data_IF_384920634517
#
_entry.id   IF_384920634517
#
_cell.length_a   1.000
_cell.length_b   1.000
_cell.length_c   1.000
_cell.angle_alpha   90.00
_cell.angle_beta   90.00
_cell.angle_gamma   90.00
#
_symmetry.space_group_name_H-M   'P 1'
#
loop_
_entity.id
_entity.type
_entity.pdbx_description
1 polymer ?
#
# COMPACT_ATOMS: atom_id res chain seq x y z
N UNK A 1 13.09 43.16 12.90
CA UNK A 1 13.05 41.41 13.55
C UNK A 1 11.68 41.21 13.01
N UNK A 2 11.64 40.07 12.28
CA UNK A 2 10.47 39.44 11.90
C UNK A 2 10.22 38.63 13.17
N UNK A 3 9.10 39.12 13.55
CA UNK A 3 8.36 38.05 14.82
C UNK A 3 7.65 36.62 13.89
N UNK A 4 8.64 35.83 14.21
CA UNK A 4 7.87 34.47 13.36
C UNK A 4 6.64 34.20 13.94
N UNK A 5 5.55 33.95 13.67
CA UNK A 5 4.40 33.60 14.23
C UNK A 5 3.87 32.40 13.40
N UNK A 6 4.40 31.73 14.94
CA UNK A 6 3.95 29.61 15.17
C UNK A 6 2.66 29.63 15.25
N UNK A 7 1.88 28.84 15.05
CA UNK A 7 1.19 28.11 14.69
C UNK A 7 0.66 27.27 16.25
N UNK A 8 0.02 27.76 17.10
CA UNK A 8 0.08 26.07 18.16
C UNK A 8 -0.25 24.72 17.56
N UNK A 9 0.17 24.09 18.49
CA UNK A 9 0.27 22.59 18.19
C UNK A 9 -0.83 21.80 18.05
N UNK A 10 -1.69 22.41 18.63
CA UNK A 10 -3.23 21.88 18.51
C UNK A 10 -3.77 21.94 17.21
N UNK A 11 -3.69 23.54 16.46
CA UNK A 11 -3.75 23.97 15.44
C UNK A 11 -3.40 23.11 14.15
N UNK A 12 -1.84 22.68 14.15
CA UNK A 12 -1.07 21.59 13.62
C UNK A 12 -1.97 20.40 12.96
N UNK A 13 -1.76 19.90 14.50
CA UNK A 13 -2.15 18.49 14.61
C UNK A 13 -4.27 18.66 14.14
N UNK A 14 -4.41 19.67 14.13
CA UNK A 14 -6.28 19.75 13.49
C UNK A 14 -5.39 19.83 11.98
N UNK A 15 -4.67 20.50 11.27
CA UNK A 15 -4.72 20.69 9.86
C UNK A 15 -4.46 19.20 9.87
N UNK A 16 -3.20 18.83 9.94
CA UNK A 16 -2.67 17.36 9.35
C UNK A 16 -3.67 16.32 9.48
N UNK A 17 -4.56 16.65 10.63
CA UNK A 17 -5.94 15.64 10.92
C UNK A 17 -6.96 15.53 9.47
N UNK A 18 -6.45 16.31 8.66
CA UNK A 18 -7.57 16.54 6.94
C UNK A 18 -6.48 16.12 6.18
N UNK A 19 -5.59 15.90 6.30
CA UNK A 19 -4.39 15.79 4.99
C UNK A 19 -4.73 14.51 4.95
N UNK A 20 -4.70 13.50 3.47
CA UNK A 20 -4.26 12.31 2.91
C UNK A 20 -3.33 11.55 3.00
N UNK A 21 -2.96 10.32 2.90
CA UNK A 21 -1.75 9.91 2.78
C UNK A 21 -0.97 10.75 1.92
N UNK A 22 -0.48 11.07 0.70
CA UNK A 22 0.03 11.88 -0.49
C UNK A 22 0.80 13.38 0.36
N UNK A 23 -0.39 14.00 0.47
CA UNK A 23 -0.34 14.98 0.93
C UNK A 23 0.55 14.97 2.63
N UNK A 24 -0.07 14.20 3.37
CA UNK A 24 1.40 13.81 4.46
C UNK A 24 2.80 13.55 4.49
N UNK A 25 3.07 12.72 2.85
CA UNK A 25 4.26 12.36 2.63
C UNK A 25 4.60 13.53 2.37
N UNK A 26 3.99 14.26 1.50
CA UNK A 26 4.48 15.54 0.57
C UNK A 26 5.06 16.59 2.40
N UNK A 27 4.10 16.75 2.85
CA UNK A 27 4.31 17.49 4.23
C UNK A 27 5.78 17.15 5.32
N UNK A 28 5.69 15.77 5.15
CA UNK A 28 7.16 15.16 5.83
C UNK A 28 8.70 15.17 5.46
N UNK A 29 8.33 15.38 3.88
CA UNK A 29 9.68 15.94 3.27
C UNK A 29 9.91 17.17 3.26
N UNK A 30 9.23 18.35 3.56
CA UNK A 30 9.60 19.59 3.65
C UNK A 30 10.24 20.00 5.32
N UNK A 31 10.06 19.56 6.17
CA UNK A 31 10.63 19.67 7.64
C UNK A 31 10.62 18.37 8.60
N UNK A 32 11.35 18.75 9.13
CA UNK A 32 11.31 17.58 10.43
C UNK A 32 10.53 17.66 11.41
N UNK A 33 9.94 18.65 11.49
CA UNK A 33 8.69 19.32 12.70
C UNK A 33 7.74 18.91 11.85
N UNK A 34 7.34 18.98 10.62
CA UNK A 34 6.22 18.32 10.25
C UNK A 34 6.54 17.04 10.07
N UNK A 35 7.49 16.21 9.58
CA UNK A 35 7.74 14.66 10.17
C UNK A 35 7.45 14.70 11.24
N UNK A 36 7.61 15.07 12.46
CA UNK A 36 7.03 14.54 13.73
C UNK A 36 6.03 14.75 13.84
N UNK A 37 5.15 15.73 13.34
CA UNK A 37 3.57 16.04 13.78
C UNK A 37 2.34 15.04 13.29
N UNK A 38 3.24 13.83 12.11
CA UNK A 38 2.60 12.70 11.46
C UNK A 38 2.98 11.22 12.09
N UNK A 39 3.71 11.79 13.24
CA UNK A 39 3.85 10.18 13.89
C UNK A 39 2.84 10.38 15.51
N UNK A 40 1.89 11.53 15.25
CA UNK A 40 0.68 11.47 16.37
C UNK A 40 -0.25 10.38 15.71
N UNK A 41 -0.88 9.68 16.92
CA UNK A 41 -1.57 8.34 17.04
C UNK A 41 -2.88 8.72 16.13
N UNK A 42 -3.47 9.92 15.77
CA UNK A 42 -4.60 10.28 14.68
C UNK A 42 -4.18 10.00 12.93
N UNK A 43 -2.59 10.14 12.48
CA UNK A 43 -2.35 9.98 11.40
C UNK A 43 -1.81 8.49 11.37
N UNK A 44 -1.68 7.90 12.54
CA UNK A 44 -0.60 6.45 12.24
C UNK A 44 -2.06 5.21 11.17
N UNK A 45 -3.76 5.87 11.40
CA UNK A 45 -4.93 5.25 10.43
C UNK A 45 -4.15 5.82 8.97
N UNK A 46 -4.18 7.08 8.66
CA UNK A 46 -3.78 7.89 7.12
C UNK A 46 -2.48 7.33 6.66
N UNK A 47 -1.06 7.11 7.77
CA UNK A 47 -0.28 6.50 7.12
C UNK A 47 0.37 4.82 7.22
N UNK A 48 -1.12 3.83 7.21
CA UNK A 48 -1.06 3.04 7.58
C UNK A 48 0.14 2.23 7.93
N UNK A 49 -0.05 3.05 9.36
CA UNK A 49 0.97 2.40 10.51
C UNK A 49 0.21 2.27 11.74
N UNK A 50 -1.16 1.94 11.93
CA UNK A 50 -1.96 1.44 13.01
C UNK A 50 -1.48 0.10 13.63
N UNK A 51 -1.21 -0.01 15.00
CA UNK A 51 -0.58 -1.47 15.43
C UNK A 51 -1.96 -2.54 15.50
N UNK A 52 -3.29 -2.32 15.76
CA UNK A 52 -3.99 -2.72 15.97
C UNK A 52 -4.35 -3.82 14.68
N UNK A 53 -4.00 -5.05 15.02
CA UNK A 53 -3.84 -6.42 13.64
C UNK A 53 -5.23 -7.34 13.64
N UNK A 54 -6.29 -7.14 12.53
CA UNK A 54 -6.95 -7.92 12.54
C UNK A 54 -6.52 -9.58 12.55
N UNK A 55 -6.50 -10.54 13.21
CA UNK A 55 -5.48 -12.09 13.07
C UNK A 55 -6.79 -12.67 12.24
N UNK A 56 -6.25 -13.65 11.77
CA UNK A 56 -6.36 -14.85 10.72
C UNK A 56 -7.71 -15.40 11.70
N UNK A 57 -8.70 -15.39 10.53
CA UNK A 57 -10.37 -15.80 10.97
C UNK A 57 -10.85 -14.48 12.22
N UNK A 58 -10.48 -13.45 11.98
CA UNK A 58 -11.01 -12.24 13.02
C UNK A 58 -12.16 -11.65 11.77
N UNK A 59 -13.02 -10.85 12.42
CA UNK A 59 -14.40 -10.65 11.66
C UNK A 59 -13.56 -8.96 11.55
N UNK A 60 -13.79 -8.89 9.62
CA UNK A 60 -13.31 -7.67 8.73
C UNK A 60 -14.78 -6.74 8.60
N UNK A 61 -14.68 -5.71 8.75
CA UNK A 61 -15.92 -5.23 7.86
C UNK A 61 -15.58 -4.61 6.60
N UNK A 62 -15.70 -4.66 5.66
CA UNK A 62 -15.26 -4.73 4.12
C UNK A 62 -15.33 -3.12 4.20
N UNK A 63 -16.60 -2.35 4.54
CA UNK A 63 -16.75 -0.83 4.32
C UNK A 63 -15.65 0.00 4.78
N UNK A 64 -15.31 -0.73 6.05
CA UNK A 64 -14.59 -0.23 6.87
C UNK A 64 -12.81 -0.55 6.57
N UNK A 65 -12.65 -0.86 5.56
CA UNK A 65 -11.43 -1.40 4.74
C UNK A 65 -10.84 -0.78 3.84
N UNK A 66 -9.52 -0.07 3.98
CA UNK A 66 -8.98 0.92 2.85
C UNK A 66 -7.65 0.09 2.82
N UNK A 67 -7.78 0.41 1.23
CA UNK A 67 -6.02 -0.41 0.49
C UNK A 67 -5.04 0.79 0.30
N UNK A 68 -3.78 0.59 0.86
CA UNK A 68 -2.58 1.85 0.89
C UNK A 68 -2.89 2.20 -0.54
N UNK A 69 -2.60 2.89 -0.23
CA UNK A 69 -2.82 4.37 -1.63
C UNK A 69 -1.78 3.86 -3.13
N UNK A 70 -0.05 2.99 -2.36
CA UNK A 70 0.87 2.94 -3.14
C UNK A 70 0.49 2.27 -4.05
N UNK A 71 -0.35 1.53 -3.93
CA UNK A 71 -1.19 0.08 -5.06
C UNK A 71 -1.68 1.02 -5.96
N UNK A 72 -2.07 2.05 -6.48
CA UNK A 72 -2.65 2.95 -6.78
C UNK A 72 -1.07 3.47 -8.09
N UNK A 73 -0.83 3.61 -7.38
CA UNK A 73 0.79 4.74 -8.04
C UNK A 73 2.30 4.22 -8.22
N UNK A 74 2.02 2.56 -8.11
CA UNK A 74 3.30 2.02 -8.44
C UNK A 74 3.07 1.45 -9.87
N UNK A 75 4.13 1.33 -10.56
CA UNK A 75 4.82 0.74 -11.68
C UNK A 75 4.96 -0.61 -11.49
N UNK A 76 3.85 -1.73 -12.24
CA UNK A 76 4.44 -3.41 -12.17
C UNK A 76 3.60 -3.42 -13.32
N UNK A 77 5.23 -4.24 -13.73
CA UNK A 77 5.07 -5.35 -15.30
C UNK A 77 5.40 -6.74 -15.06
N UNK A 78 4.25 -7.00 -14.00
CA UNK A 78 4.02 -8.95 -14.19
C UNK A 78 5.70 -9.53 -13.31
N UNK A 79 6.12 -8.07 -13.06
CA UNK A 79 7.71 -8.60 -12.43
C UNK A 79 7.96 -9.52 -11.67
N UNK A 80 8.72 -10.39 -11.43
CA UNK A 80 9.01 -11.57 -11.29
C UNK A 80 10.12 -11.35 -9.79
N UNK A 81 10.90 -10.19 -9.71
CA UNK A 81 11.31 -9.97 -8.73
C UNK A 81 11.10 -8.54 -8.26
N UNK A 82 11.34 -8.02 -6.91
CA UNK A 82 10.91 -7.11 -6.35
C UNK A 82 11.57 -5.34 -6.56
N UNK A 83 12.60 -5.73 -7.15
CA UNK A 83 13.62 -4.60 -7.79
C UNK A 83 12.98 -3.61 -8.98
N UNK A 84 11.92 -4.39 -9.71
CA UNK A 84 11.27 -4.32 -10.89
C UNK A 84 10.38 -3.39 -10.17
N UNK A 85 9.75 -3.21 -8.69
CA UNK A 85 8.00 -2.63 -8.90
C UNK A 85 8.72 -1.30 -8.24
N UNK A 86 8.32 -0.31 -8.78
CA UNK A 86 9.28 1.12 -8.40
C UNK A 86 7.52 2.41 -8.35
N UNK A 87 7.82 3.37 -8.23
CA UNK A 87 7.41 4.61 -8.60
C UNK A 87 8.11 5.29 -9.22
N UNK A 88 7.10 5.91 -10.55
CA UNK A 88 7.72 7.14 -11.41
C UNK A 88 8.27 8.21 -10.71
N UNK A 89 8.75 8.90 -10.64
CA UNK A 89 9.40 10.16 -10.13
C UNK A 89 8.58 11.20 -10.44
N UNK A 90 8.17 12.20 -10.38
CA UNK A 90 7.50 13.55 -10.56
C UNK A 90 7.82 14.35 -11.90
N UNK A 91 9.10 14.46 -12.24
CA UNK A 91 9.58 14.89 -12.99
C UNK A 91 9.80 13.84 -14.07
N UNK A 92 9.18 12.56 -14.34
CA UNK A 92 9.38 11.30 -15.16
C UNK A 92 10.61 11.50 -15.95
N UNK A 93 11.72 11.22 -15.17
CA UNK A 93 12.95 10.85 -15.67
C UNK A 93 13.79 10.02 -14.46
N UNK A 94 12.87 9.64 -13.79
CA UNK A 94 13.65 8.37 -12.91
C UNK A 94 12.50 7.46 -12.36
N UNK A 95 13.11 6.18 -11.58
CA UNK A 95 12.22 5.12 -11.30
C UNK A 95 12.61 5.61 -9.69
N UNK A 96 11.62 5.00 -8.41
CA UNK A 96 11.94 5.14 -7.31
C UNK A 96 11.79 3.80 -6.61
N UNK A 97 12.44 2.77 -6.94
CA UNK A 97 12.20 1.07 -6.07
C UNK A 97 11.61 0.94 -5.24
N UNK A 98 9.73 0.22 -5.02
CA UNK A 98 9.74 0.30 -4.09
C UNK A 98 10.21 0.14 -2.65
N UNK A 99 10.92 -0.66 -2.30
CA UNK A 99 12.03 -1.29 -1.26
C UNK A 99 12.91 -0.21 -1.22
N UNK A 100 12.90 1.13 -1.81
CA UNK A 100 14.10 2.50 -1.35
C UNK A 100 12.89 3.44 -0.25
N UNK A 101 11.39 3.36 -0.35
CA UNK A 101 9.97 4.30 0.07
C UNK A 101 10.00 3.41 1.62
N UNK A 102 9.41 4.51 2.01
CA UNK A 102 8.40 4.53 3.34
C UNK A 102 7.70 2.91 3.14
N UNK A 103 6.98 3.32 2.01
CA UNK A 103 5.35 2.66 1.89
C UNK A 103 5.35 0.87 1.71
N UNK A 104 6.96 0.68 1.26
CA UNK A 104 7.38 -0.83 1.40
C UNK A 104 7.32 -1.31 2.56
N UNK A 105 7.40 -0.53 3.76
CA UNK A 105 7.32 -1.25 5.52
C UNK A 105 5.88 -0.70 6.02
N UNK A 106 4.85 -0.30 5.71
CA UNK A 106 3.57 0.64 5.99
C UNK A 106 2.91 -0.87 5.72
N UNK A 107 1.78 -0.91 6.20
CA UNK A 107 0.66 -1.69 6.05
C UNK A 107 -0.51 -1.81 5.27
N UNK A 108 -0.54 -2.84 3.94
CA UNK A 108 -1.06 -3.01 2.92
C UNK A 108 -3.02 -2.65 2.77
N UNK A 109 -3.07 -2.61 3.89
CA UNK A 109 -4.08 -2.13 4.78
C UNK A 109 -4.63 -1.28 5.74
N UNK A 110 -5.49 -0.64 6.10
CA UNK A 110 -6.30 -0.57 7.23
C UNK A 110 -7.65 -0.62 7.21
N UNK A 111 -8.29 -1.37 8.45
CA UNK A 111 -7.19 -1.68 9.46
C UNK A 111 -6.21 -3.21 9.21
N UNK A 112 -4.99 -2.39 9.73
CA UNK A 112 -4.02 -3.73 9.06
C UNK A 112 -4.66 -5.36 9.47
N UNK A 113 -4.07 -6.15 8.42
CA UNK A 113 -5.01 -8.09 8.57
C UNK A 113 -3.69 -8.69 8.36
N UNK A 114 -3.72 -9.57 8.94
CA UNK A 114 -2.45 -10.37 9.37
C UNK A 114 -2.72 -11.48 8.37
N UNK A 115 -3.85 -11.70 7.15
CA UNK A 115 -3.89 -12.81 6.46
C UNK A 115 -4.83 -11.67 5.56
N UNK A 116 -3.96 -11.89 4.22
CA UNK A 116 -4.81 -11.71 2.90
C UNK A 116 -4.61 -12.66 1.81
N UNK A 117 -5.45 -12.31 0.39
CA UNK A 117 -5.38 -13.31 -0.69
C UNK A 117 -5.34 -12.74 -1.73
N UNK A 118 -4.40 -12.71 -2.55
CA UNK A 118 -4.10 -12.38 -4.10
C UNK A 118 -4.67 -13.20 -5.10
N UNK A 119 -5.46 -12.19 -5.85
CA UNK A 119 -6.19 -13.71 -6.71
C UNK A 119 -6.02 -12.69 -8.16
N UNK A 120 -5.26 -13.37 -9.23
CA UNK A 120 -4.97 -12.87 -10.85
C UNK A 120 -5.76 -13.43 -11.40
N UNK A 121 -7.12 -12.76 -11.65
CA UNK A 121 -7.99 -13.64 -12.56
C UNK A 121 -8.53 -14.55 -12.15
N UNK A 122 -9.11 -15.92 -12.77
CA UNK A 122 -9.17 -16.95 -12.56
C UNK A 122 -8.52 -18.09 -12.10
N UNK A 123 -7.37 -17.54 -11.49
CA UNK A 123 -6.18 -18.32 -11.02
C UNK A 123 -6.12 -18.50 -9.57
N UNK A 124 -5.56 -19.78 -9.37
CA UNK A 124 -5.52 -20.16 -7.83
C UNK A 124 -4.79 -18.73 -6.63
N UNK A 125 -5.54 -18.12 -6.25
CA UNK A 125 -5.18 -16.98 -5.44
C UNK A 125 -3.75 -17.47 -4.26
N UNK A 126 -2.98 -16.51 -4.44
CA UNK A 126 -1.37 -16.80 -3.21
C UNK A 126 -2.50 -16.12 -2.14
N UNK A 127 -1.21 -16.21 -1.08
CA UNK A 127 -1.62 -16.31 0.16
C UNK A 127 -0.35 -15.43 0.49
N UNK A 128 -1.15 -13.79 1.62
CA UNK A 128 0.18 -13.42 2.48
C UNK A 128 -0.38 -13.52 3.63
N UNK A 129 0.96 -13.59 4.84
CA UNK A 129 0.48 -14.05 5.97
C UNK A 129 1.81 -13.05 6.80
N UNK A 130 1.30 -12.22 7.63
CA UNK A 130 2.04 -11.57 8.83
C UNK A 130 1.71 -11.52 9.81
N UNK A 131 1.94 -11.60 11.07
CA UNK A 131 0.75 -11.78 12.37
C UNK A 131 0.88 -10.49 12.96
N UNK A 132 2.15 -9.32 12.46
CA UNK A 132 1.87 -8.26 12.99
C UNK A 132 1.31 -7.27 12.00
N UNK A 133 0.72 -7.75 10.86
CA UNK A 133 -0.41 -6.97 9.86
C UNK A 133 0.64 -7.13 8.50
N UNK A 134 0.40 -7.40 6.88
CA UNK A 134 0.67 -7.44 6.18
C UNK A 134 0.95 -6.03 5.56
N UNK A 135 2.26 -6.15 4.87
CA UNK A 135 2.64 -4.77 4.24
C UNK A 135 2.70 -5.11 3.05
N UNK A 136 3.21 -3.73 2.44
CA UNK A 136 2.98 -3.28 0.83
C UNK A 136 3.87 -4.48 0.02
N UNK A 137 5.31 -4.38 0.87
CA UNK A 137 6.25 -5.34 -0.08
C UNK A 137 5.96 -6.09 -0.15
N UNK A 138 5.10 -6.76 0.77
CA UNK A 138 4.89 -8.47 1.46
C UNK A 138 3.98 -9.29 0.21
N UNK A 139 2.78 -7.90 -0.43
CA UNK A 139 1.85 -7.96 -1.43
C UNK A 139 2.78 -8.16 -2.53
N UNK A 140 3.47 -7.14 -2.85
CA UNK A 140 3.82 -7.24 -4.17
C UNK A 140 5.32 -8.33 -4.06
N UNK A 141 5.79 -8.65 -3.62
CA UNK A 141 6.84 -9.84 -3.38
C UNK A 141 5.90 -11.36 -3.30
N UNK A 142 4.58 -11.37 -3.25
CA UNK A 142 3.64 -12.48 -3.50
C UNK A 142 3.14 -12.57 -4.62
N UNK A 143 2.94 -11.03 -5.22
CA UNK A 143 2.73 -11.31 -7.05
C UNK A 143 4.09 -11.51 -7.63
N UNK A 144 5.25 -11.07 -7.00
CA UNK A 144 6.68 -11.47 -8.09
C UNK A 144 6.65 -12.78 -8.01
N UNK A 145 6.56 -13.12 -7.36
CA UNK A 145 6.62 -14.64 -6.73
C UNK A 145 5.71 -15.78 -7.76
N UNK A 146 4.12 -15.33 -7.72
CA UNK A 146 3.00 -15.90 -8.70
C UNK A 146 3.77 -15.69 -9.98
N UNK A 147 4.19 -14.80 -10.71
CA UNK A 147 4.59 -14.55 -11.70
C UNK A 147 5.74 -15.21 -12.47
N UNK A 148 6.64 -15.01 -11.30
CA UNK A 148 8.18 -15.70 -11.22
C UNK A 148 7.82 -17.46 -11.32
N UNK A 149 6.49 -18.09 -11.04
CA UNK A 149 6.67 -19.54 -11.13
C UNK A 149 5.83 -19.80 -12.57
N UNK A 150 6.89 -19.81 -14.10
CA UNK A 150 6.75 -20.06 -15.36
C UNK A 150 5.43 -20.87 -15.90
N UNK A 151 4.98 -20.15 -16.71
CA UNK A 151 3.26 -20.35 -17.45
C UNK A 151 2.49 -18.63 -17.20
N UNK A 152 2.23 -18.43 -16.42
CA UNK A 152 1.54 -17.15 -16.08
C UNK A 152 1.86 -16.20 -16.83
N UNK A 153 3.51 -15.64 -17.01
CA UNK A 153 3.56 -14.45 -17.37
C UNK A 153 3.77 -14.42 -19.11
N UNK A 154 3.94 -16.14 -19.61
CA UNK A 154 3.97 -16.13 -20.74
C UNK A 154 2.57 -15.87 -21.56
N UNK A 155 1.40 -16.50 -20.60
CA UNK A 155 -0.03 -16.33 -20.93
C UNK A 155 -0.59 -15.30 -20.74
N UNK A 156 0.34 -14.15 -20.42
CA UNK A 156 -0.31 -12.73 -20.65
C UNK A 156 -0.13 -12.26 -21.77
N UNK A 157 0.68 -12.61 -22.48
CA UNK A 157 1.57 -11.93 -23.49
C UNK A 157 1.73 -10.19 -23.48
N UNK A 158 1.46 -9.38 -23.97
CA UNK A 158 1.58 -7.84 -24.02
C UNK A 158 1.02 -7.35 -22.70
N UNK A 159 0.45 -8.06 -22.45
CA UNK A 159 -0.91 -7.31 -20.88
C UNK A 159 -0.43 -7.87 -19.65
N UNK A 160 0.81 -6.89 -19.55
CA UNK A 160 1.87 -7.40 -18.18
C UNK A 160 1.07 -6.12 -17.44
N UNK A 161 1.03 -4.84 -17.46
CA UNK A 161 0.65 -4.28 -16.64
C UNK A 161 -0.45 -3.91 -16.04
N UNK A 162 -0.05 -3.79 -14.45
CA UNK A 162 -1.07 -3.83 -13.53
C UNK A 162 -1.36 -1.98 -12.64
N UNK A 163 -2.10 -1.66 -12.76
CA UNK A 163 -2.99 -0.44 -12.20
C UNK A 163 -3.95 -0.17 -10.70
N UNK A 164 -3.75 -1.40 -10.49
CA UNK A 164 -4.64 -1.84 -9.05
C UNK A 164 -5.50 -2.66 -8.68
N UNK A 165 -6.38 -3.03 -7.97
CA UNK A 165 -7.45 -4.06 -7.80
C UNK A 165 -8.52 -3.69 -8.40
N UNK A 166 -8.91 -4.37 -8.91
CA UNK A 166 -10.27 -4.54 -9.30
C UNK A 166 -11.73 -4.75 -8.53
N UNK A 167 -11.29 -5.46 -7.45
CA UNK A 167 -11.98 -6.30 -6.42
C UNK A 167 -11.61 -6.20 -5.44
N UNK A 168 -12.34 -5.89 -3.91
CA UNK A 168 -11.64 -6.03 -2.59
C UNK A 168 -12.60 -6.63 -2.10
N UNK A 169 -12.95 -7.91 -1.97
CA UNK A 169 -13.73 -8.68 -1.03
C UNK A 169 -13.48 -9.60 0.02
N UNK A 170 -14.36 -10.38 0.54
CA UNK A 170 -13.88 -11.33 1.82
C UNK A 170 -14.32 -12.60 0.77
N UNK A 171 -13.69 -13.80 1.10
CA UNK A 171 -13.23 -14.95 0.87
C UNK A 171 -14.40 -15.75 1.61
N UNK A 172 -14.63 -17.10 1.37
CA UNK A 172 -15.50 -18.05 2.36
C UNK A 172 -15.52 -18.50 3.23
N UNK A 173 -14.24 -17.79 4.01
CA UNK A 173 -13.74 -17.86 5.40
C UNK A 173 -13.99 -16.12 5.82
N UNK A 174 -13.96 -15.69 5.36
CA UNK A 174 -14.37 -14.58 6.04
C UNK A 174 -12.76 -13.10 6.00
N UNK A 175 -11.92 -14.35 4.90
CA UNK A 175 -10.37 -13.14 5.12
C UNK A 175 -10.39 -12.44 3.39
N UNK A 176 -10.15 -11.44 3.49
CA UNK A 176 -9.28 -10.36 2.54
C UNK A 176 -8.97 -10.97 1.42
N UNK A 177 -9.83 -10.57 0.38
CA UNK A 177 -8.98 -11.05 -1.24
C UNK A 177 -9.14 -10.01 -2.32
N UNK A 178 -7.64 -9.72 -2.34
CA UNK A 178 -7.76 -8.68 -3.62
C UNK A 178 -7.41 -9.15 -4.77
N UNK A 179 -9.12 -8.81 -5.87
CA UNK A 179 -8.63 -9.52 -7.38
C UNK A 179 -8.09 -8.30 -8.37
N UNK A 180 -7.37 -8.91 -9.13
CA UNK A 180 -6.84 -8.26 -10.34
C UNK A 180 -7.27 -9.19 -11.38
N UNK A 181 -8.65 -8.67 -12.32
CA UNK A 181 -8.70 -9.26 -13.35
C UNK A 181 -8.18 -9.03 -14.78
N UNK A 182 -8.26 -7.76 -14.77
CA UNK A 182 -7.31 -6.93 -15.90
C UNK A 182 -5.65 -6.48 -15.99
N UNK A 183 -4.90 -6.54 -16.82
CA UNK A 183 -3.75 -6.01 -17.18
C UNK A 183 -3.65 -5.49 -18.46
N UNK A 184 -3.10 -4.11 -18.23
CA UNK A 184 -2.86 -2.87 -19.40
C UNK A 184 -1.77 -3.42 -20.71
N UNK A 185 -2.21 -3.62 -21.35
CA UNK A 185 -1.49 -3.46 -22.85
C UNK A 185 0.03 -2.60 -22.88
#
# INVERSE_FOLDING_TARGET
>A
MASTIELPKQLWLDVVSYLDYSELKMCMAVSKTFKSHTENPDCQKTMFRSKAVVPDGGTINLDDVRLHPAFESMSYECATKIEHVYFWTADGDGETALTDTCAAEEHATDPPVAFLRLQVTNWPAVQCTNKTGVTVVQVMKSLCRFFSKDDHRDSRGDHTGWTGWDETTLDRKGRLLLRVDWFDS
#
